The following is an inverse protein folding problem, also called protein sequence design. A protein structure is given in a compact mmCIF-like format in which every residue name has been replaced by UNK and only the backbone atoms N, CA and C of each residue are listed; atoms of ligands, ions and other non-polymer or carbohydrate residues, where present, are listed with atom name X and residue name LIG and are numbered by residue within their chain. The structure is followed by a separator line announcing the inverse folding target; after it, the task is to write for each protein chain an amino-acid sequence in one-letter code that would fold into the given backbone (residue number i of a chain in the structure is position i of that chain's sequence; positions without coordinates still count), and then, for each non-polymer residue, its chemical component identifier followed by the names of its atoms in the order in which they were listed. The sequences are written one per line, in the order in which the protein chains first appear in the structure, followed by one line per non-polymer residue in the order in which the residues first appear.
data_IF_824520091174
#
_entry.id   IF_824520091174
#
_cell.length_a   1.000
_cell.length_b   1.000
_cell.length_c   1.000
_cell.angle_alpha   90.00
_cell.angle_beta   90.00
_cell.angle_gamma   90.00
#
_symmetry.space_group_name_H-M   'P 1'
#
loop_
_entity.id
_entity.type
_entity.pdbx_description
1 polymer ?
#
# COMPACT_ATOMS: atom_id res chain seq x y z
N UNK A 1 11.33 -37.01 -27.06
CA UNK A 1 12.23 -37.24 -25.95
C UNK A 1 12.94 -36.06 -25.90
N UNK A 2 13.19 -35.18 -24.96
CA UNK A 2 14.27 -34.34 -24.76
C UNK A 2 15.37 -34.75 -24.18
N UNK A 3 16.61 -34.48 -24.58
CA UNK A 3 17.56 -34.94 -24.29
C UNK A 3 18.09 -33.92 -22.68
N UNK A 4 18.31 -35.28 -21.74
CA UNK A 4 18.83 -35.00 -20.31
C UNK A 4 19.04 -32.93 -20.10
N UNK A 5 19.89 -32.43 -21.31
CA UNK A 5 20.26 -31.09 -21.47
C UNK A 5 19.75 -30.37 -21.64
N UNK A 6 18.94 -30.56 -22.30
CA UNK A 6 17.57 -30.04 -23.33
C UNK A 6 16.05 -29.42 -21.82
N UNK A 7 16.20 -30.56 -21.03
CA UNK A 7 15.23 -30.70 -19.92
C UNK A 7 16.11 -29.89 -18.96
N UNK A 8 16.98 -29.88 -18.81
CA UNK A 8 17.91 -28.95 -17.49
C UNK A 8 17.95 -27.34 -18.13
N UNK A 9 18.16 -27.01 -19.11
CA UNK A 9 18.50 -25.84 -19.82
C UNK A 9 16.40 -25.26 -19.49
N UNK A 10 15.74 -26.31 -19.95
CA UNK A 10 14.41 -25.77 -19.57
C UNK A 10 14.06 -25.19 -18.20
N UNK A 11 14.03 -25.79 -17.53
CA UNK A 11 14.15 -25.59 -15.71
C UNK A 11 14.43 -24.54 -15.16
N UNK A 12 16.52 -24.38 -15.97
CA UNK A 12 16.89 -23.49 -15.76
C UNK A 12 15.88 -21.85 -16.36
N UNK A 13 15.39 -21.85 -17.38
CA UNK A 13 14.59 -20.70 -18.44
C UNK A 13 13.75 -20.80 -16.70
N UNK A 14 12.72 -21.27 -17.02
CA UNK A 14 11.80 -21.61 -15.95
C UNK A 14 11.87 -20.37 -14.62
N UNK A 15 13.10 -21.08 -13.93
CA UNK A 15 13.35 -20.67 -12.60
C UNK A 15 13.70 -19.32 -13.03
N UNK A 16 14.76 -18.85 -13.45
CA UNK A 16 14.63 -17.64 -13.95
C UNK A 16 13.86 -16.70 -14.27
N UNK A 17 12.89 -17.42 -14.77
CA UNK A 17 11.50 -16.48 -15.67
C UNK A 17 10.45 -16.30 -14.00
N UNK A 18 10.45 -17.49 -13.41
CA UNK A 18 10.23 -16.92 -12.07
C UNK A 18 10.28 -16.20 -11.18
N UNK A 19 11.25 -15.85 -10.69
CA UNK A 19 12.38 -15.65 -9.99
C UNK A 19 12.15 -13.77 -10.04
N UNK A 20 12.43 -13.86 -11.35
CA UNK A 20 12.51 -12.37 -12.28
C UNK A 20 10.79 -11.85 -12.02
N UNK A 21 9.65 -12.81 -12.32
CA UNK A 21 8.56 -12.25 -11.64
C UNK A 21 8.10 -12.49 -10.77
N UNK A 22 8.49 -12.92 -8.82
CA UNK A 22 8.73 -12.65 -7.90
C UNK A 22 9.07 -11.66 -7.16
N UNK A 23 10.32 -11.15 -8.29
CA UNK A 23 11.42 -9.70 -8.07
C UNK A 23 10.38 -8.75 -8.41
N UNK A 24 9.64 -8.64 -9.58
CA UNK A 24 8.49 -7.43 -9.95
C UNK A 24 7.39 -7.37 -8.87
N UNK A 25 6.91 -8.86 -8.51
CA UNK A 25 6.11 -8.52 -7.49
C UNK A 25 6.30 -8.03 -5.83
N UNK A 26 7.47 -8.04 -5.85
CA UNK A 26 8.10 -8.26 -4.37
C UNK A 26 8.33 -6.13 -4.81
N UNK A 27 8.29 -5.82 -6.13
CA UNK A 27 9.47 -4.11 -6.35
C UNK A 27 8.08 -3.46 -6.14
N UNK A 28 6.64 -4.32 -6.39
CA UNK A 28 5.30 -3.91 -6.47
C UNK A 28 4.63 -3.22 -4.98
N UNK A 29 5.36 -4.19 -4.27
CA UNK A 29 4.49 -4.13 -2.92
C UNK A 29 5.05 -3.27 -2.66
N UNK A 30 6.58 -3.33 -2.34
CA UNK A 30 7.37 -1.88 -1.76
C UNK A 30 7.23 -1.04 -2.19
N UNK A 31 6.75 -0.16 -3.90
CA UNK A 31 5.87 0.90 -4.33
C UNK A 31 4.39 1.42 -3.63
N UNK A 32 3.76 -0.24 -3.87
CA UNK A 32 2.57 0.32 -2.90
C UNK A 32 2.65 0.63 -1.25
N UNK A 33 3.69 0.39 -0.72
CA UNK A 33 3.84 0.43 1.14
C UNK A 33 4.49 2.06 0.91
N UNK A 34 5.16 2.46 0.21
CA UNK A 34 5.58 3.96 0.16
C UNK A 34 4.45 4.87 -0.32
N UNK A 35 3.27 4.67 -1.13
CA UNK A 35 2.32 5.20 -1.52
C UNK A 35 1.10 5.21 -0.63
N UNK A 36 1.09 4.38 0.31
CA UNK A 36 0.39 4.10 1.25
C UNK A 36 1.10 4.95 2.85
N UNK A 37 2.12 5.16 2.96
CA UNK A 37 3.03 5.81 3.80
C UNK A 37 2.65 7.22 3.77
N UNK A 38 2.82 7.58 2.12
CA UNK A 38 2.84 9.03 2.03
C UNK A 38 1.35 9.30 1.99
N UNK A 39 0.28 8.72 1.53
CA UNK A 39 -0.94 9.11 1.55
C UNK A 39 -1.38 9.17 2.61
N UNK A 40 -1.32 7.99 3.88
CA UNK A 40 -1.40 8.24 4.96
C UNK A 40 -1.08 10.11 5.73
N UNK A 41 -0.03 10.45 5.15
CA UNK A 41 0.71 11.45 5.81
C UNK A 41 -0.31 12.80 5.18
N UNK A 42 -0.82 12.81 4.21
CA UNK A 42 -1.33 13.76 3.44
C UNK A 42 -2.96 13.76 4.07
N UNK A 43 -3.50 12.88 4.52
CA UNK A 43 -4.75 12.32 5.13
C UNK A 43 -4.51 13.42 6.60
N UNK A 44 -3.43 12.96 7.57
CA UNK A 44 -3.50 13.20 8.74
C UNK A 44 -3.02 14.92 8.43
N UNK A 45 -2.27 15.03 7.52
CA UNK A 45 -1.85 16.44 7.26
C UNK A 45 -3.30 17.09 7.51
N UNK A 46 -4.11 16.99 6.12
CA UNK A 46 -5.95 17.61 5.98
C UNK A 46 -6.56 17.40 7.40
N UNK A 47 -6.42 16.40 8.02
CA UNK A 47 -6.75 16.32 9.23
C UNK A 47 -6.81 17.13 10.29
N UNK A 48 -5.23 17.59 10.59
CA UNK A 48 -4.69 18.26 11.88
C UNK A 48 -4.70 19.59 11.34
N UNK A 49 -4.91 20.20 10.16
CA UNK A 49 -4.68 21.20 9.71
C UNK A 49 -5.97 22.16 9.08
N UNK A 50 -6.13 23.65 9.86
CA UNK A 50 -7.01 23.91 9.72
C UNK A 50 -7.59 24.62 8.37
N UNK A 51 -8.64 24.32 8.06
CA UNK A 51 -9.00 24.93 6.61
C UNK A 51 -8.62 26.88 6.31
N UNK A 52 -7.89 27.32 5.74
CA UNK A 52 -7.74 28.85 5.68
C UNK A 52 -9.24 29.22 5.15
N UNK A 53 -10.06 28.19 4.08
CA UNK A 53 -11.44 29.25 3.31
C UNK A 53 -12.38 29.37 4.24
N UNK A 54 -12.29 28.56 5.83
CA UNK A 54 -13.13 28.37 6.58
C UNK A 54 -13.09 29.71 7.60
N UNK A 55 -12.04 30.12 7.60
CA UNK A 55 -11.99 31.38 8.66
C UNK A 55 -12.98 32.67 8.44
N UNK A 56 -13.28 33.43 9.49
CA UNK A 56 -14.94 34.33 9.29
C UNK A 56 -14.08 35.25 8.37
N UNK A 57 -14.83 35.45 7.54
CA UNK A 57 -14.56 37.20 7.09
C UNK A 57 -15.01 38.31 7.79
N UNK A 58 -14.31 39.15 7.20
CA UNK A 58 -14.89 40.71 8.77
C UNK A 58 -15.70 40.80 8.44
N UNK A 59 -17.02 41.52 9.24
CA UNK A 59 -17.66 41.74 8.32
C UNK A 59 -19.29 41.07 7.78
N UNK A 60 -18.84 39.36 7.94
CA UNK A 60 -20.25 38.99 7.85
C UNK A 60 -21.34 38.79 9.00
N UNK A 61 -22.69 39.75 8.63
CA UNK A 61 -23.72 40.13 9.76
C UNK A 61 -24.46 38.68 10.20
N UNK A 62 -24.15 37.26 9.57
CA UNK A 62 -24.58 36.04 9.74
C UNK A 62 -23.33 34.98 10.48
N UNK A 63 -23.01 35.12 11.52
CA UNK A 63 -21.71 34.51 12.45
C UNK A 63 -22.44 33.66 12.67
N UNK A 64 -23.50 33.52 12.98
CA UNK A 64 -23.83 32.16 13.71
C UNK A 64 -24.16 30.72 13.19
N UNK A 65 -25.10 31.25 11.53
CA UNK A 65 -25.32 30.43 10.69
C UNK A 65 -23.89 30.19 10.07
N UNK A 66 -23.09 31.24 9.52
CA UNK A 66 -21.24 30.69 9.37
C UNK A 66 -20.86 29.93 10.30
N UNK A 67 -21.16 29.56 11.64
CA UNK A 67 -20.31 29.11 12.51
C UNK A 67 -20.58 27.86 12.30
N UNK A 68 -22.13 27.85 12.07
CA UNK A 68 -23.28 26.25 12.48
C UNK A 68 -22.42 25.27 10.72
N UNK A 69 -22.18 25.89 9.93
CA UNK A 69 -22.24 25.90 8.76
C UNK A 69 -20.46 25.14 8.71
N UNK A 70 -19.72 26.13 9.05
CA UNK A 70 -18.14 25.73 9.32
C UNK A 70 -18.12 24.07 10.21
N UNK A 71 -18.63 24.15 11.61
CA UNK A 71 -18.41 22.96 12.56
C UNK A 71 -19.24 21.89 11.88
N UNK A 72 -20.40 21.67 10.21
CA UNK A 72 -21.36 20.92 10.02
C UNK A 72 -19.33 20.25 9.18
N UNK A 73 -18.92 21.36 8.40
CA UNK A 73 -18.02 21.28 7.39
C UNK A 73 -16.84 20.55 7.63
N UNK A 74 -16.36 20.94 9.87
CA UNK A 74 -15.39 19.99 9.68
C UNK A 74 -15.54 18.76 10.31
N UNK A 75 -16.49 18.51 11.14
CA UNK A 75 -17.23 16.83 11.34
C UNK A 75 -17.05 16.19 10.21
N UNK A 76 -17.57 16.85 8.93
CA UNK A 76 -17.52 15.64 7.92
C UNK A 76 -16.30 15.82 7.69
N UNK A 77 -15.22 16.63 7.21
CA UNK A 77 -14.16 16.20 6.87
C UNK A 77 -13.31 15.26 7.56
N UNK A 78 -13.76 15.38 9.49
CA UNK A 78 -12.99 14.98 10.41
C UNK A 78 -12.96 13.10 9.96
N UNK A 79 -15.09 12.97 9.97
CA UNK A 79 -15.15 11.82 10.06
C UNK A 79 -14.86 11.01 8.76
N UNK A 80 -14.80 11.59 7.06
CA UNK A 80 -13.97 11.43 6.27
C UNK A 80 -12.53 11.24 6.05
N UNK A 81 -11.30 12.14 6.61
CA UNK A 81 -10.64 11.20 6.96
C UNK A 81 -10.32 10.21 7.82
N UNK A 82 -10.71 10.26 8.79
CA UNK A 82 -10.57 9.01 9.50
C UNK A 82 -11.53 7.88 8.98
N UNK A 83 -12.39 7.54 8.17
CA UNK A 83 -12.55 6.76 7.42
C UNK A 83 -11.81 6.35 6.19
N UNK A 84 -10.86 7.01 5.68
CA UNK A 84 -9.59 7.09 4.98
C UNK A 84 -8.80 6.57 5.95
N UNK A 85 -7.90 6.92 6.88
CA UNK A 85 -7.41 5.97 7.78
C UNK A 85 -7.17 4.65 8.02
N UNK A 86 -8.63 4.46 8.01
CA UNK A 86 -8.94 3.57 8.89
C UNK A 86 -8.50 2.31 7.33
N UNK A 87 -8.98 2.80 6.11
CA UNK A 87 -8.94 1.82 5.08
C UNK A 87 -7.45 2.07 4.68
N UNK A 88 -6.51 2.73 4.63
CA UNK A 88 -5.30 2.84 4.82
C UNK A 88 -4.45 1.35 5.46
N UNK A 89 -4.72 1.71 7.43
CA UNK A 89 -4.46 0.86 7.73
C UNK A 89 -4.90 -0.79 7.01
N UNK A 90 -6.41 -1.28 6.83
CA UNK A 90 -6.72 -2.43 6.24
C UNK A 90 -5.92 -2.31 4.59
N UNK A 91 -5.40 -1.48 3.94
CA UNK A 91 -4.69 -1.85 2.71
C UNK A 91 -3.13 -2.36 3.59
N UNK A 92 -2.49 -1.93 4.37
CA UNK A 92 -1.34 -2.01 4.65
C UNK A 92 -1.23 -3.01 5.45
N UNK A 93 -2.04 -4.03 6.21
CA UNK A 93 -2.85 -4.69 6.48
C UNK A 93 -1.95 -6.28 5.79
N UNK A 94 -2.89 -5.80 4.41
CA UNK A 94 -3.26 -6.92 3.00
C UNK A 94 -2.25 -6.92 2.76
N UNK A 95 -1.59 -5.79 2.56
CA UNK A 95 0.20 -5.39 1.71
C UNK A 95 0.92 -6.56 2.61
N UNK A 96 0.95 -6.32 3.73
CA UNK A 96 2.01 -7.07 4.95
C UNK A 96 1.96 -8.75 4.79
N UNK A 97 0.40 -8.93 4.30
CA UNK A 97 0.02 -10.82 4.32
C UNK A 97 0.70 -10.56 2.87
N UNK A 98 0.39 -10.35 2.10
CA UNK A 98 1.09 -10.21 0.14
C UNK A 98 2.19 -10.80 0.61
N UNK A 99 3.23 -9.77 1.55
CA UNK A 99 4.62 -9.62 1.30
C UNK A 99 5.26 -11.01 1.97
N UNK A 100 4.26 -11.72 3.20
CA UNK A 100 4.68 -12.75 3.83
C UNK A 100 4.75 -13.87 2.87
N UNK A 101 3.57 -13.75 2.10
CA UNK A 101 2.87 -15.13 1.21
C UNK A 101 3.99 -15.30 0.36
N UNK A 102 4.54 -13.86 -0.41
CA UNK A 102 5.38 -13.65 -1.44
C UNK A 102 7.01 -14.25 -0.80
N UNK A 103 7.41 -14.04 0.26
CA UNK A 103 8.31 -14.63 1.62
C UNK A 103 8.49 -16.31 1.26
N UNK A 104 6.92 -16.41 1.68
CA UNK A 104 6.99 -18.22 1.48
C UNK A 104 7.19 -18.92 0.67
N UNK A 105 6.60 -18.19 -1.07
CA UNK A 105 6.62 -18.87 -2.17
C UNK A 105 8.30 -18.50 -2.50
N UNK A 106 8.81 -17.50 -2.32
CA UNK A 106 10.32 -17.00 -2.60
C UNK A 106 11.32 -18.72 -2.47
N UNK A 107 10.98 -18.71 -0.83
CA UNK A 107 11.52 -20.02 -0.23
C UNK A 107 11.37 -20.83 -0.21
N UNK A 108 10.05 -21.46 -0.74
CA UNK A 108 9.78 -22.92 -1.76
C UNK A 108 10.72 -22.90 -3.09
N UNK A 109 10.43 -21.64 -3.52
CA UNK A 109 11.12 -21.52 -5.21
C UNK A 109 12.73 -22.06 -4.66
N UNK A 110 13.05 -21.47 -4.22
CA UNK A 110 14.64 -21.66 -3.48
C UNK A 110 15.05 -23.14 -3.14
N UNK A 111 14.08 -23.98 -2.32
CA UNK A 111 14.16 -25.26 -2.15
C UNK A 111 14.18 -25.90 -3.37
N UNK A 112 12.94 -25.68 -3.84
CA UNK A 112 12.78 -26.93 -5.35
C UNK A 112 13.47 -26.81 -6.51
N UNK A 113 14.46 -25.88 -6.56
CA UNK A 113 15.07 -25.63 -7.63
C UNK A 113 16.49 -25.41 -7.00
N UNK A 114 16.77 -25.81 -5.77
CA UNK A 114 18.26 -25.76 -5.29
C UNK A 114 17.84 -26.79 -4.27
N UNK A 115 17.50 -28.24 -4.61
CA UNK A 115 17.73 -29.00 -3.36
C UNK A 115 19.21 -29.18 -3.06
N UNK A 116 20.17 -29.04 -3.85
CA UNK A 116 21.58 -29.45 -3.30
C UNK A 116 21.95 -28.58 -2.04
N UNK A 117 21.44 -27.44 -1.73
CA UNK A 117 21.75 -26.93 -0.46
C UNK A 117 20.73 -27.28 0.38
N UNK A 118 19.96 -28.27 0.49
CA UNK A 118 19.53 -28.48 1.61
C UNK A 118 19.97 -29.56 2.99
N UNK A 119 21.33 -29.91 2.82
CA UNK A 119 21.67 -30.39 3.95
C UNK A 119 22.35 -29.78 4.72
#
# INVERSE_FOLDING_TARGET
MLSVSQESHALNMDKRETSHELHVIRARLQYFRDLLVTFRKSVEFVLKTPNPAMQVPAGVNDQADFEMRKSHSEELMQRECKTLLLEIERLERTREMMELRLRNVMALVRVTFHPRYSY
#
